data_IF_875097191763
#
_entry.id   IF_875097191763
#
_cell.length_a   1.000
_cell.length_b   1.000
_cell.length_c   1.000
_cell.angle_alpha   90.00
_cell.angle_beta   90.00
_cell.angle_gamma   90.00
#
_symmetry.space_group_name_H-M   'P 1'
#
loop_
_entity.id
_entity.type
_entity.pdbx_description
1 polymer ?
#
# COMPACT_ATOMS: atom_id res chain seq x y z
N UNK A 1 8.85 -14.86 -20.66
CA UNK A 1 8.39 -14.00 -19.54
C UNK A 1 8.71 -12.89 -18.77
N UNK A 2 8.33 -11.83 -18.45
CA UNK A 2 9.19 -11.19 -17.45
C UNK A 2 9.06 -11.53 -16.36
N UNK A 3 10.05 -11.12 -15.78
CA UNK A 3 9.82 -11.47 -13.90
C UNK A 3 9.27 -10.72 -13.17
N UNK A 4 8.28 -10.58 -12.60
CA UNK A 4 7.78 -9.46 -11.65
C UNK A 4 8.11 -8.84 -10.55
N UNK A 5 8.24 -7.24 -10.40
CA UNK A 5 8.92 -6.40 -9.79
C UNK A 5 9.33 -7.02 -8.03
N UNK A 6 10.59 -7.19 -8.26
CA UNK A 6 11.20 -7.68 -6.78
C UNK A 6 10.65 -6.24 -5.60
N UNK A 7 10.21 -5.47 -5.76
CA UNK A 7 10.10 -4.38 -5.19
C UNK A 7 8.49 -4.84 -4.10
N UNK A 8 7.95 -4.90 -5.06
CA UNK A 8 6.66 -5.85 -4.79
C UNK A 8 6.49 -7.72 -3.89
N UNK A 9 5.70 -7.30 -2.75
CA UNK A 9 5.36 -8.71 -2.05
C UNK A 9 4.96 -9.71 -2.38
N UNK A 10 5.07 -10.09 -3.34
CA UNK A 10 4.33 -11.45 -4.15
C UNK A 10 4.14 -12.26 -3.09
N UNK A 11 3.32 -12.87 -3.16
CA UNK A 11 3.10 -14.23 -2.05
C UNK A 11 2.42 -13.65 -0.56
N UNK A 12 2.69 -12.35 -0.40
CA UNK A 12 2.71 -12.19 0.57
C UNK A 12 1.16 -12.79 1.51
N UNK A 13 1.47 -13.20 3.04
CA UNK A 13 0.21 -13.56 3.46
C UNK A 13 -1.16 -11.77 3.66
N UNK A 14 -2.26 -12.61 3.62
CA UNK A 14 -3.31 -11.46 4.01
C UNK A 14 -3.55 -11.94 5.54
N UNK A 15 -4.28 -10.77 6.09
CA UNK A 15 -4.87 -11.02 7.14
C UNK A 15 -6.46 -10.68 7.45
N UNK A 16 -6.92 -12.02 7.60
CA UNK A 16 -8.52 -12.14 7.00
C UNK A 16 -9.15 -11.13 8.35
N UNK A 17 -9.06 -10.94 9.24
CA UNK A 17 -9.68 -10.09 10.36
C UNK A 17 -9.53 -8.62 10.61
N UNK A 18 -8.49 -8.21 9.23
CA UNK A 18 -9.14 -6.65 8.50
C UNK A 18 -9.99 -6.48 7.67
N UNK A 19 -11.42 -6.02 8.30
CA UNK A 19 -12.61 -5.43 7.43
C UNK A 19 -12.31 -4.88 6.58
N UNK A 20 -13.24 -5.21 5.19
CA UNK A 20 -13.03 -4.31 3.79
C UNK A 20 -14.06 -3.54 3.82
N UNK A 21 -14.11 -2.07 3.40
CA UNK A 21 -15.41 -1.29 2.49
C UNK A 21 -15.94 -2.75 1.65
N UNK A 22 -17.23 -2.03 1.46
CA UNK A 22 -17.64 -0.56 2.19
C UNK A 22 -18.02 -1.20 4.22
N UNK A 23 -17.62 -0.77 5.06
CA UNK A 23 -17.34 -0.73 6.08
C UNK A 23 -18.96 -1.23 6.44
N UNK A 24 -19.42 -2.05 7.23
CA UNK A 24 -20.69 -2.60 7.61
C UNK A 24 -21.27 -1.21 8.68
N UNK A 25 -20.23 -0.82 9.88
CA UNK A 25 -20.19 -0.07 11.23
C UNK A 25 -18.61 1.10 11.04
N UNK A 26 -19.17 1.89 11.42
CA UNK A 26 -17.84 2.84 11.75
C UNK A 26 -16.73 2.32 12.60
N UNK A 27 -17.32 1.31 13.41
CA UNK A 27 -16.18 0.63 14.38
C UNK A 27 -15.08 -0.30 13.13
N UNK A 28 -15.84 -0.53 12.31
CA UNK A 28 -15.00 -1.20 11.10
C UNK A 28 -14.09 -0.64 11.21
N UNK A 29 -14.19 0.38 10.43
CA UNK A 29 -13.31 1.67 9.95
C UNK A 29 -12.23 1.98 10.05
N UNK A 30 -12.56 2.25 11.88
CA UNK A 30 -11.86 2.91 13.02
C UNK A 30 -10.78 1.46 13.13
N UNK A 31 -11.09 -0.01 12.76
CA UNK A 31 -10.35 -1.01 13.37
C UNK A 31 -9.30 -0.80 11.81
N UNK A 32 -10.00 -0.58 10.68
CA UNK A 32 -8.98 -0.36 9.00
C UNK A 32 -7.93 0.19 9.53
N UNK A 33 -8.78 1.83 10.06
CA UNK A 33 -7.37 2.82 10.25
C UNK A 33 -6.47 2.57 11.15
N UNK A 34 -7.00 1.99 11.99
CA UNK A 34 -5.78 1.46 13.31
C UNK A 34 -4.78 0.13 12.80
N UNK A 35 -5.48 -0.56 11.81
CA UNK A 35 -4.76 -1.65 11.39
C UNK A 35 -3.83 -0.89 10.52
N UNK A 36 -4.09 0.08 9.67
CA UNK A 36 -3.42 0.56 8.98
C UNK A 36 -2.14 1.52 9.40
N UNK A 37 -2.10 2.00 10.33
CA UNK A 37 -1.48 2.71 11.18
C UNK A 37 -0.62 2.19 11.80
N UNK A 38 -0.37 1.16 12.16
CA UNK A 38 0.31 -0.14 12.78
C UNK A 38 0.64 -0.66 11.72
N UNK A 39 -0.23 -0.79 10.95
CA UNK A 39 1.28 -1.85 9.45
C UNK A 39 2.21 -0.80 9.31
N UNK A 40 2.09 0.53 9.09
CA UNK A 40 3.25 1.63 8.82
C UNK A 40 3.98 1.79 9.85
N UNK A 41 3.62 1.59 10.98
CA UNK A 41 4.96 1.73 11.96
C UNK A 41 5.60 0.75 12.06
N UNK A 42 5.02 -0.74 11.79
CA UNK A 42 5.86 -1.99 11.23
C UNK A 42 6.73 -1.62 10.66
N UNK A 43 6.32 -1.49 9.26
CA UNK A 43 7.23 -1.52 7.97
C UNK A 43 8.23 -0.39 7.82
N UNK A 44 8.09 0.40 9.20
CA UNK A 44 9.20 1.29 9.00
C UNK A 44 10.18 1.14 9.85
N UNK A 45 11.58 1.37 8.96
CA UNK A 45 13.01 1.21 9.80
C UNK A 45 13.33 1.78 11.11
N UNK A 46 14.16 1.03 11.57
CA UNK A 46 15.03 1.92 12.96
C UNK A 46 14.21 2.69 13.59
N UNK A 47 12.20 2.74 14.11
CA UNK A 47 11.74 2.79 14.72
C UNK A 47 10.78 3.63 14.33
N UNK A 48 9.77 4.40 15.28
CA UNK A 48 8.37 5.21 14.43
C UNK A 48 9.36 6.28 14.16
N UNK A 49 9.76 6.89 12.92
CA UNK A 49 9.89 7.65 12.28
C UNK A 49 9.13 9.16 12.52
N UNK A 50 9.71 10.32 12.04
CA UNK A 50 8.84 11.31 12.36
C UNK A 50 7.75 11.33 11.26
N UNK A 51 7.87 10.71 10.12
CA UNK A 51 7.08 10.46 9.15
C UNK A 51 6.01 9.74 9.51
N UNK A 52 6.31 8.26 9.76
CA UNK A 52 5.22 7.22 10.22
C UNK A 52 4.50 7.80 11.10
N UNK A 53 4.54 8.92 12.45
CA UNK A 53 4.80 9.68 13.48
C UNK A 53 3.02 10.65 12.70
N UNK A 54 3.48 11.74 11.94
CA UNK A 54 2.48 12.78 11.63
C UNK A 54 2.11 12.14 10.45
N UNK A 55 2.35 10.77 9.69
CA UNK A 55 1.38 9.86 8.86
C UNK A 55 -0.26 9.08 9.81
N UNK A 56 0.52 8.46 10.81
CA UNK A 56 -0.23 7.64 11.53
C UNK A 56 -1.40 9.19 12.27
N UNK A 57 -0.82 10.34 12.68
CA UNK A 57 -1.56 11.17 13.40
C UNK A 57 -2.68 11.71 12.44
N UNK A 58 -2.38 11.45 10.92
CA UNK A 58 -3.19 12.35 10.31
C UNK A 58 -4.23 10.52 9.60
N UNK A 59 -3.89 9.95 9.88
CA UNK A 59 -4.67 8.67 9.66
C UNK A 59 -6.10 8.78 10.49
N UNK A 60 -5.61 8.96 11.76
CA UNK A 60 -6.68 9.22 12.93
C UNK A 60 -7.78 9.81 12.33
N UNK A 61 -7.58 11.13 11.88
CA UNK A 61 -8.59 12.01 11.73
C UNK A 61 -9.41 12.02 10.49
N UNK A 62 -9.28 10.51 9.71
CA UNK A 62 -10.01 9.63 9.16
C UNK A 62 -11.51 9.86 9.12
N UNK A 63 -12.39 9.33 8.18
CA UNK A 63 -13.85 9.45 8.43
C UNK A 63 -14.15 7.85 9.04
N UNK A 64 -15.34 7.90 9.46
CA UNK A 64 -16.24 7.16 10.07
C UNK A 64 -17.24 6.32 9.18
N UNK A 65 -17.51 6.57 7.38
CA UNK A 65 -17.78 6.55 7.03
C UNK A 65 -17.99 4.82 6.34
N UNK A 66 -18.65 4.83 5.58
CA UNK A 66 -18.93 3.12 4.82
C UNK A 66 -17.92 2.72 3.77
N UNK A 67 -16.99 3.80 3.21
CA UNK A 67 -15.84 4.06 2.41
C UNK A 67 -14.71 4.31 2.78
N UNK A 68 -13.31 4.07 2.53
CA UNK A 68 -12.35 4.72 2.45
C UNK A 68 -11.99 6.10 2.05
N UNK A 69 -11.50 6.72 2.86
CA UNK A 69 -11.09 8.15 2.72
C UNK A 69 -9.77 7.62 1.78
N UNK A 70 -9.75 9.08 0.91
CA UNK A 70 -8.71 9.30 -0.28
C UNK A 70 -7.24 8.85 0.45
N UNK A 71 -7.04 9.49 1.73
CA UNK A 71 -5.99 9.32 2.31
C UNK A 71 -5.36 7.96 2.73
N UNK A 72 -6.56 7.02 3.08
CA UNK A 72 -6.23 5.69 3.76
C UNK A 72 -5.59 4.86 2.57
N UNK A 73 -6.73 5.02 1.43
CA UNK A 73 -6.26 4.29 0.05
C UNK A 73 -5.34 4.53 -0.39
N UNK A 74 -5.06 5.59 -0.47
CA UNK A 74 -3.26 5.85 -0.93
C UNK A 74 -2.57 5.17 -0.19
N UNK A 75 -2.13 5.19 1.22
CA UNK A 75 -1.58 4.56 2.40
C UNK A 75 -1.57 2.98 2.10
N UNK A 76 -2.31 2.55 2.18
CA UNK A 76 -3.32 0.83 1.90
C UNK A 76 -1.92 0.70 0.82
N UNK A 77 -2.68 1.13 -0.87
CA UNK A 77 -1.81 0.61 -1.56
C UNK A 77 -0.05 1.13 -1.51
N UNK A 78 0.03 2.18 -1.01
CA UNK A 78 1.42 2.54 -1.16
C UNK A 78 2.35 1.86 -0.05
N UNK A 79 1.93 1.20 0.77
CA UNK A 79 2.35 0.18 2.07
C UNK A 79 2.53 -1.03 1.37
N UNK A 80 1.44 -1.47 0.70
CA UNK A 80 0.98 -3.43 0.39
C UNK A 80 -0.01 -3.30 1.69
N UNK A 81 -1.04 -3.27 1.74
CA UNK A 81 -1.70 -3.18 3.62
C UNK A 81 -2.17 -4.69 3.35
N UNK A 82 -1.73 -5.23 4.11
CA UNK A 82 -2.77 -6.52 4.46
C UNK A 82 -3.97 -7.35 4.35
N UNK A 83 -4.75 -6.32 4.23
CA UNK A 83 -6.56 -6.84 4.56
C UNK A 83 -6.34 -7.84 2.99
N UNK A 84 -7.40 -8.70 3.42
CA UNK A 84 -8.17 -9.71 2.61
C UNK A 84 -8.48 -9.18 1.26
N UNK A 85 -7.92 -8.04 0.52
CA UNK A 85 -8.33 -7.79 -0.52
C UNK A 85 -8.79 -8.86 -1.40
N UNK A 86 -9.67 -8.91 -2.38
CA UNK A 86 -9.89 -9.74 -3.42
C UNK A 86 -10.04 -8.65 -4.29
N UNK A 87 -10.06 -9.68 -5.93
CA UNK A 87 -9.76 -8.14 -7.03
C UNK A 87 -11.26 -7.56 -7.00
N UNK A 88 -12.30 -8.15 -6.47
CA UNK A 88 -13.52 -7.34 -6.86
C UNK A 88 -13.54 -6.20 -5.95
N UNK A 89 -13.22 -6.42 -4.33
CA UNK A 89 -13.21 -5.25 -3.65
C UNK A 89 -12.46 -4.39 -3.32
N UNK A 90 -10.97 -4.59 -4.09
CA UNK A 90 -10.35 -3.47 -4.59
C UNK A 90 -10.60 -2.39 -5.77
N UNK A 91 -11.16 -3.39 -6.69
CA UNK A 91 -11.83 -3.01 -7.97
C UNK A 91 -12.82 -1.84 -7.80
N UNK A 92 -13.98 -2.25 -7.03
CA UNK A 92 -14.67 -0.90 -6.39
C UNK A 92 -14.12 0.13 -5.74
N UNK A 93 -13.37 0.28 -4.69
CA UNK A 93 -12.84 1.35 -4.17
C UNK A 93 -12.01 2.00 -5.08
N UNK A 94 -11.33 1.56 -6.31
CA UNK A 94 -10.29 1.84 -7.30
C UNK A 94 -11.16 2.88 -8.29
N UNK A 95 -12.78 2.18 -8.69
CA UNK A 95 -13.59 2.97 -9.79
C UNK A 95 -14.59 3.90 -8.85
N UNK A 96 -14.01 3.91 -7.62
CA UNK A 96 -14.59 5.82 -6.74
C UNK A 96 -13.84 6.33 -6.99
N UNK A 97 -12.54 6.62 -7.62
CA UNK A 97 -11.29 7.14 -7.52
C UNK A 97 -11.03 7.71 -9.05
N UNK A 98 -11.52 6.81 -9.61
CA UNK A 98 -10.91 6.72 -11.59
C UNK A 98 -11.95 6.28 -12.29
N UNK A 99 -12.16 6.82 -13.57
CA UNK A 99 -13.16 6.69 -14.64
C UNK A 99 -13.04 5.26 -14.95
N UNK A 100 -12.25 4.55 -14.87
CA UNK A 100 -11.69 3.35 -16.14
C UNK A 100 -10.73 2.72 -14.79
N UNK A 101 -11.14 2.01 -13.73
CA UNK A 101 -10.52 1.26 -12.89
C UNK A 101 -10.76 -0.13 -13.58
N UNK A 102 -10.03 -1.45 -12.76
CA UNK A 102 -10.09 -2.77 -13.27
C UNK A 102 -11.46 -3.40 -13.47
N UNK A 103 -11.81 -4.40 -14.14
CA UNK A 103 -13.37 -4.78 -14.13
C UNK A 103 -13.60 -6.19 -14.59
N UNK A 104 -14.20 -6.71 -14.10
CA UNK A 104 -14.52 -7.85 -13.97
C UNK A 104 -16.10 -8.74 -15.28
N UNK A 105 -15.24 -9.78 -16.66
CA UNK A 105 -16.22 -10.09 -17.33
C UNK A 105 -16.13 -11.82 -17.14
N UNK A 106 -16.97 -12.43 -16.91
CA UNK A 106 -16.75 -13.88 -16.83
C UNK A 106 -16.13 -14.28 -16.45
N UNK A 107 -15.73 -13.94 -14.57
CA UNK A 107 -13.92 -14.52 -14.33
C UNK A 107 -12.95 -14.40 -14.68
N UNK A 108 -12.99 -13.29 -15.61
CA UNK A 108 -11.60 -12.54 -16.51
C UNK A 108 -11.73 -11.18 -16.10
N UNK A 109 -10.14 -10.48 -15.25
CA UNK A 109 -9.96 -9.15 -14.95
C UNK A 109 -9.83 -8.39 -16.44
N UNK A 110 -10.12 -7.59 -16.35
CA UNK A 110 -9.96 -6.50 -17.45
C UNK A 110 -9.60 -5.28 -17.12
N UNK A 111 -8.66 -4.06 -17.51
CA UNK A 111 -7.90 -2.57 -16.88
C UNK A 111 -8.02 -1.77 -18.45
N UNK A 112 -8.53 -1.11 -18.75
CA UNK A 112 -8.60 -0.37 -20.65
C UNK A 112 -7.83 1.35 -20.33
N UNK A 113 -7.05 1.30 -20.94
CA UNK A 113 -6.87 2.40 -21.51
C UNK A 113 -5.61 2.53 -22.56
N UNK A 114 -4.59 1.25 -23.00
CA UNK A 114 -3.15 1.54 -22.94
C UNK A 114 -2.56 1.90 -21.78
N UNK A 115 -1.42 1.10 -21.26
CA UNK A 115 -1.94 -0.26 -21.42
C UNK A 115 -3.12 -1.05 -20.45
N UNK A 116 -3.47 -1.69 -21.67
CA UNK A 116 -4.75 -2.55 -20.93
C UNK A 116 -4.13 -4.00 -20.64
N UNK A 117 -5.11 -4.63 -19.48
CA UNK A 117 -4.59 -5.92 -18.79
C UNK A 117 -5.41 -7.19 -19.29
N UNK A 118 -5.27 -8.37 -19.40
CA UNK A 118 -5.95 -9.06 -19.13
C UNK A 118 -5.65 -10.02 -18.46
N UNK A 119 -6.09 -10.50 -16.72
CA UNK A 119 -5.72 -11.89 -16.30
C UNK A 119 -7.14 -12.37 -16.20
N UNK A 120 -6.49 -13.68 -16.31
CA UNK A 120 -7.40 -14.99 -16.50
C UNK A 120 -7.07 -16.18 -15.95
N UNK A 121 -8.02 -16.25 -14.11
CA UNK A 121 -7.87 -17.78 -13.36
C UNK A 121 -6.93 -19.11 -14.19
N UNK A 122 -6.10 -19.46 -13.11
CA UNK A 122 -5.05 -20.23 -13.75
C UNK A 122 -5.64 -22.16 -12.95
N UNK A 123 -5.59 -22.69 -13.70
CA UNK A 123 -5.69 -24.43 -13.24
C UNK A 123 -5.00 -24.36 -11.87
N UNK A 124 -5.24 -24.50 -10.37
CA UNK A 124 -4.41 -24.72 -9.35
C UNK A 124 -4.43 -23.35 -8.62
N UNK A 125 -5.02 -22.07 -8.95
CA UNK A 125 -4.99 -21.09 -8.54
C UNK A 125 -4.03 -19.85 -9.28
N UNK A 126 -3.96 -18.59 -8.72
CA UNK A 126 -3.16 -17.42 -9.45
C UNK A 126 -3.86 -17.06 -11.07
N UNK A 127 -2.55 -16.51 -11.52
CA UNK A 127 -3.37 -15.17 -12.62
C UNK A 127 -2.23 -15.89 -14.10
N UNK A 128 -2.61 -16.12 -15.05
CA UNK A 128 -1.78 -15.70 -16.33
C UNK A 128 -2.46 -14.19 -16.71
N UNK A 129 -1.33 -13.23 -16.63
CA UNK A 129 -1.67 -11.79 -17.11
C UNK A 129 -1.48 -11.57 -18.15
N UNK A 130 -1.98 -10.90 -19.59
CA UNK A 130 -1.82 -10.85 -20.91
C UNK A 130 -2.09 -9.19 -20.53
N UNK A 131 -0.53 -8.18 -21.42
CA UNK A 131 -1.20 -6.82 -21.39
C UNK A 131 -0.93 -6.65 -23.10
N UNK A 132 -1.52 -5.82 -22.90
CA UNK A 132 -1.98 -5.46 -24.91
C UNK A 132 -1.33 -3.81 -24.29
N UNK A 133 -0.94 -3.27 -25.58
CA UNK A 133 -0.34 -2.33 -25.74
C UNK A 133 -0.08 -1.78 -27.11
N UNK A 134 -0.42 -0.90 -27.91
CA UNK A 134 -0.39 -0.24 -29.12
C UNK A 134 -1.12 -1.43 -29.97
N UNK A 135 -1.75 -2.05 -29.40
CA UNK A 135 -2.76 -2.94 -30.50
C UNK A 135 -2.23 -4.32 -30.47
N UNK A 136 -0.59 -4.64 -30.17
CA UNK A 136 -0.05 -5.62 -29.72
C UNK A 136 -0.79 -6.54 -28.58
N UNK A 137 -0.85 -7.96 -27.87
CA UNK A 137 -1.27 -8.81 -27.25
C UNK A 137 0.17 -9.44 -26.76
N UNK A 138 0.52 -9.69 -25.68
CA UNK A 138 1.62 -10.19 -25.37
C UNK A 138 1.54 -10.81 -24.16
N UNK A 139 1.61 -12.47 -23.53
CA UNK A 139 2.05 -12.80 -21.73
C UNK A 139 3.01 -12.01 -21.47
N UNK A 140 2.09 -11.17 -20.40
CA UNK A 140 3.41 -10.57 -19.59
C UNK A 140 3.63 -10.78 -18.20
N UNK A 141 3.00 -11.47 -17.33
CA UNK A 141 3.44 -12.22 -16.62
C UNK A 141 2.68 -13.34 -15.95
N UNK A 142 3.20 -14.44 -14.91
CA UNK A 142 2.27 -15.56 -14.69
C UNK A 142 2.25 -15.39 -12.75
N UNK A 143 1.50 -15.30 -12.45
CA UNK A 143 0.98 -14.92 -10.54
C UNK A 143 0.77 -15.99 -10.27
N UNK A 144 1.00 -16.81 -9.04
CA UNK A 144 1.54 -17.88 -8.31
C UNK A 144 0.42 -17.83 -7.33
N UNK A 145 -0.29 -16.67 -6.74
CA UNK A 145 -1.02 -16.45 -5.66
C UNK A 145 -2.46 -15.68 -6.23
N UNK A 146 -3.14 -16.21 -5.41
CA UNK A 146 -4.69 -15.55 -5.74
C UNK A 146 -4.38 -13.87 -5.58
N UNK A 147 -4.14 -13.60 -4.22
CA UNK A 147 -3.84 -12.31 -4.46
C UNK A 147 -3.06 -11.65 -4.79
N UNK A 148 -2.14 -12.43 -5.54
CA UNK A 148 -1.01 -11.23 -6.41
C UNK A 148 -1.71 -10.48 -7.27
N UNK A 149 -2.70 -10.72 -8.06
CA UNK A 149 -3.22 -9.66 -8.97
C UNK A 149 -3.51 -8.71 -8.32
N UNK A 150 -4.28 -8.20 -6.64
CA UNK A 150 -4.71 -7.35 -5.96
C UNK A 150 -3.27 -6.39 -5.82
N UNK A 151 -1.51 -7.24 -5.71
CA UNK A 151 -0.50 -6.56 -5.45
C UNK A 151 -0.06 -6.00 -6.80
N UNK A 152 -0.50 -6.39 -7.36
CA UNK A 152 -0.07 -6.02 -9.13
C UNK A 152 -0.69 -4.94 -9.14
N UNK A 153 -2.10 -4.50 -8.69
CA UNK A 153 -2.66 -3.36 -9.42
C UNK A 153 -2.46 -2.64 -7.90
N UNK A 154 -1.75 -2.76 -6.62
CA UNK A 154 -1.61 -1.71 -6.01
C UNK A 154 0.03 -1.21 -6.20
N UNK A 155 0.99 -1.99 -7.04
CA UNK A 155 1.65 -1.80 -7.65
C UNK A 155 1.88 -0.51 -8.48
N UNK A 156 0.82 -1.22 -9.80
CA UNK A 156 0.06 -0.14 -10.59
C UNK A 156 0.03 1.56 -10.48
N UNK A 157 -0.80 1.39 -8.99
CA UNK A 157 -1.40 2.59 -8.23
C UNK A 157 -0.73 3.07 -7.33
N UNK A 158 0.43 2.50 -6.88
CA UNK A 158 1.15 3.44 -6.25
C UNK A 158 2.15 4.49 -6.67
N UNK A 159 2.30 5.96 -6.32
CA UNK A 159 2.85 6.59 -6.58
C UNK A 159 4.72 6.22 -6.27
N UNK A 160 5.25 5.88 -7.62
CA UNK A 160 6.63 5.74 -6.81
C UNK A 160 7.33 6.91 -7.49
N UNK A 161 6.85 7.82 -7.92
CA UNK A 161 8.04 9.31 -8.32
C UNK A 161 7.09 10.57 -7.36
N UNK A 162 7.03 10.14 -5.96
CA UNK A 162 6.24 11.43 -5.39
C UNK A 162 7.31 12.17 -5.22
N UNK A 163 7.41 13.84 -5.65
CA UNK A 163 8.06 15.24 -5.23
C UNK A 163 8.68 14.94 -3.61
N UNK A 164 9.76 14.92 -2.83
CA UNK A 164 10.80 14.84 -4.02
C UNK A 164 11.67 13.77 -4.51
N UNK A 165 10.74 12.92 -4.59
CA UNK A 165 11.50 11.29 -4.88
C UNK A 165 11.04 10.71 -6.31
N UNK A 166 12.62 11.19 -7.06
CA UNK A 166 12.79 10.90 -8.36
C UNK A 166 12.27 12.25 -9.55
N UNK A 167 12.41 13.23 -8.42
CA UNK A 167 12.38 14.61 -9.07
C UNK A 167 13.55 15.37 -9.24
N UNK A 168 13.84 16.32 -9.28
CA UNK A 168 15.21 17.76 -9.12
C UNK A 168 14.65 18.04 -8.27
N UNK A 169 14.76 18.49 -6.87
CA UNK A 169 14.29 19.28 -6.29
C UNK A 169 15.27 20.27 -6.18
N UNK A 170 14.44 21.59 -6.12
CA UNK A 170 14.99 23.17 -6.42
C UNK A 170 16.11 23.34 -5.29
N UNK A 171 17.46 23.41 -5.12
CA UNK A 171 18.98 23.58 -4.52
C UNK A 171 18.65 24.83 -3.59
N UNK A 172 18.16 25.80 -4.25
CA UNK A 172 18.00 27.23 -3.32
C UNK A 172 17.20 26.77 -1.70
N UNK A 173 15.78 26.23 -2.44
CA UNK A 173 14.47 25.97 -1.68
C UNK A 173 15.67 24.76 -0.23
N UNK A 174 16.43 23.84 -1.00
CA UNK A 174 16.98 22.49 -0.45
C UNK A 174 17.83 23.26 1.17
N UNK A 175 18.61 24.20 0.29
CA UNK A 175 19.13 25.32 0.97
C UNK A 175 19.08 26.44 2.79
N UNK A 176 17.76 26.37 2.19
CA UNK A 176 17.10 27.37 2.77
C UNK A 176 16.41 26.44 4.00
N UNK A 177 16.03 25.15 4.22
CA UNK A 177 15.27 24.76 4.84
C UNK A 177 16.48 23.79 6.00
N UNK A 178 18.20 23.79 5.19
CA UNK A 178 18.88 23.11 5.92
C UNK A 178 18.86 22.78 7.54
N UNK A 179 19.05 24.42 8.01
CA UNK A 179 19.25 24.60 8.83
C UNK A 179 17.89 24.41 10.20
N UNK A 180 16.84 24.60 9.76
CA UNK A 180 16.00 24.15 10.17
C UNK A 180 15.30 22.63 10.62
N UNK A 181 15.83 22.05 9.24
CA UNK A 181 15.50 20.55 9.35
C UNK A 181 16.79 20.02 9.95
N UNK A 182 17.67 20.27 9.92
CA UNK A 182 18.58 19.80 11.46
C UNK A 182 18.10 19.53 12.59
N UNK A 183 17.73 20.91 12.88
CA UNK A 183 16.96 21.31 14.36
C UNK A 183 15.97 20.22 14.26
N UNK A 184 15.20 20.35 13.91
CA UNK A 184 14.27 19.34 14.05
C UNK A 184 14.54 17.35 14.29
N UNK A 185 15.57 17.26 13.31
CA UNK A 185 15.99 16.23 13.22
C UNK A 185 16.61 15.83 14.72
N UNK A 186 17.49 16.94 15.04
CA UNK A 186 18.13 16.48 16.57
C UNK A 186 17.07 16.26 17.82
N UNK A 187 16.24 17.26 17.90
CA UNK A 187 14.93 17.50 18.73
C UNK A 187 14.44 15.50 18.90
N UNK A 188 13.63 15.44 17.47
CA UNK A 188 13.52 14.07 16.84
C UNK A 188 14.28 12.89 17.46
N UNK A 189 15.38 13.02 17.24
CA UNK A 189 16.63 11.82 18.23
C UNK A 189 16.34 11.41 19.36
N UNK A 190 16.47 12.96 20.03
CA UNK A 190 15.81 13.29 21.58
C UNK A 190 14.77 12.56 21.65
N UNK A 191 13.94 12.86 21.21
CA UNK A 191 12.27 12.37 21.04
C UNK A 191 12.40 10.79 21.66
N UNK A 192 12.85 9.94 19.98
CA UNK A 192 13.18 9.17 19.78
C UNK A 192 14.33 7.85 20.69
N UNK A 193 14.79 8.92 21.46
CA UNK A 193 15.71 7.70 22.36
C UNK A 193 14.84 8.10 24.20
N UNK A 194 13.65 7.99 24.01
CA UNK A 194 12.26 7.99 25.16
C UNK A 194 12.55 6.29 25.28
N UNK A 195 12.37 6.52 26.60
CA UNK A 195 11.86 4.55 27.01
C UNK A 195 10.31 4.03 26.45
N UNK A 196 9.38 4.55 25.97
CA UNK A 196 8.51 4.07 25.80
C UNK A 196 8.44 4.20 23.74
N UNK A 197 9.61 5.04 23.02
CA UNK A 197 10.07 4.18 21.98
C UNK A 197 10.58 3.26 21.81
N UNK A 198 11.57 2.89 22.69
CA UNK A 198 12.60 2.34 22.23
C UNK A 198 12.11 0.90 23.32
N UNK A 199 11.40 0.76 24.07
CA UNK A 199 10.04 -0.37 23.93
C UNK A 199 9.34 -0.55 22.68
N UNK A 200 8.68 0.75 22.31
CA UNK A 200 7.78 0.21 20.84
C UNK A 200 8.62 -0.54 19.96
N UNK A 201 10.39 -0.57 19.67
CA UNK A 201 11.10 -0.80 18.73
C UNK A 201 11.29 -2.11 19.02
N UNK A 202 11.17 -2.61 20.54
CA UNK A 202 10.98 -4.17 20.87
C UNK A 202 10.11 -4.98 21.00
N UNK A 203 9.25 -4.30 21.09
CA UNK A 203 7.43 -4.98 20.32
C UNK A 203 7.82 -5.17 19.01
N UNK A 204 7.98 -4.34 17.98
CA UNK A 204 7.86 -4.28 16.73
C UNK A 204 8.99 -5.43 16.54
N UNK A 205 9.91 -5.55 16.96
CA UNK A 205 11.12 -6.42 16.20
C UNK A 205 10.50 -8.09 16.78
N UNK A 206 9.86 -8.24 18.13
CA UNK A 206 8.79 -9.41 18.07
C UNK A 206 7.84 -9.31 17.22
N UNK A 207 6.90 -8.47 17.28
CA UNK A 207 5.93 -8.95 15.95
C UNK A 207 6.39 -9.56 15.36
N UNK A 208 7.68 -8.92 14.37
CA UNK A 208 8.25 -9.71 13.05
C UNK A 208 8.72 -10.76 13.38
N UNK A 209 9.52 -11.12 14.06
CA UNK A 209 10.21 -12.42 14.80
C UNK A 209 8.94 -13.23 14.96
N UNK A 210 7.78 -13.20 15.71
CA UNK A 210 6.92 -14.11 15.84
C UNK A 210 5.69 -14.40 14.80
N UNK A 211 6.01 -14.05 13.70
CA UNK A 211 5.01 -13.75 12.72
C UNK A 211 5.83 -14.65 11.53
N UNK A 212 6.77 -14.87 11.56
CA UNK A 212 7.87 -15.57 11.01
C UNK A 212 7.60 -17.38 11.14
N UNK A 213 7.11 -17.50 12.46
CA UNK A 213 6.83 -19.27 13.02
C UNK A 213 5.49 -19.48 12.40
#
# INVERSE_FOLDING_TARGET
MSNPDASVPWGRPVVDTIPLPPFATPDEHVRFTRALQLHVALVDDGGPSLAAKVLSETLARQGQGPDLSPLELTVALATFFPAPWTPAALAAVLAARERFGPRELEGVWNWEFDPDFTAVPRAGGGWEVERHERGSRRPWASLEHEGDLVLMWMDHYRTTSAYPYGWRADEGAGEALAESARAVRLAHAADAAKPYLANWRAERERFLEDGQA
#
